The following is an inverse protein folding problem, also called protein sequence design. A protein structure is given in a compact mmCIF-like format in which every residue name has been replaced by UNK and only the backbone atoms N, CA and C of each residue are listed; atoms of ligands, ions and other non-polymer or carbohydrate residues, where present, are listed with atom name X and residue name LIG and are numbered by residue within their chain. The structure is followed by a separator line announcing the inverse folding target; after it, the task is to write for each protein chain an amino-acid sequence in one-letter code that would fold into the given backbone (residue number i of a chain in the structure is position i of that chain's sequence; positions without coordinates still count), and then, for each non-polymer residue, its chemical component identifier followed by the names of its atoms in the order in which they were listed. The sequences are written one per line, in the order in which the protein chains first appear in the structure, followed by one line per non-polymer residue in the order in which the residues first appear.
data_IF_185901003090
#
_entry.id   IF_185901003090
#
_cell.length_a   1.000
_cell.length_b   1.000
_cell.length_c   1.000
_cell.angle_alpha   90.00
_cell.angle_beta   90.00
_cell.angle_gamma   90.00
#
_symmetry.space_group_name_H-M   'P 1'
#
loop_
_entity.id
_entity.type
_entity.pdbx_description
1 polymer ?
#
# COMPACT_ATOMS: atom_id res chain seq x y z
N UNK A 1 -5.02 33.95 24.81
CA UNK A 1 -5.33 33.69 23.23
C UNK A 1 -4.25 33.86 22.49
N UNK A 2 -4.00 32.82 21.59
CA UNK A 2 -2.68 32.89 20.96
C UNK A 2 -3.24 33.00 19.79
N UNK A 3 -2.90 34.11 19.01
CA UNK A 3 -2.92 34.87 17.91
C UNK A 3 -1.86 33.91 16.81
N UNK A 4 -1.23 32.87 16.77
CA UNK A 4 -0.04 32.68 16.07
C UNK A 4 -0.01 31.53 15.39
N UNK A 5 -1.58 30.70 15.18
CA UNK A 5 -2.09 29.90 13.89
C UNK A 5 -1.63 29.71 12.61
N UNK A 6 -0.39 30.18 12.06
CA UNK A 6 0.08 30.28 10.72
C UNK A 6 -0.68 28.67 9.88
N UNK A 7 -1.02 28.85 9.33
CA UNK A 7 -1.94 27.70 8.61
C UNK A 7 0.11 27.04 8.40
N UNK A 8 0.16 25.59 8.93
CA UNK A 8 1.28 25.04 9.28
C UNK A 8 1.43 24.05 7.80
N UNK A 9 2.56 24.53 6.78
CA UNK A 9 2.58 23.51 5.33
C UNK A 9 3.21 22.23 5.77
N UNK A 10 3.72 21.75 7.36
CA UNK A 10 3.79 20.71 7.58
C UNK A 10 2.84 19.01 6.99
N UNK A 11 3.66 18.14 6.56
CA UNK A 11 3.19 17.26 5.62
C UNK A 11 3.54 15.96 6.29
N UNK A 12 2.63 14.74 6.12
CA UNK A 12 2.90 13.16 6.31
C UNK A 12 2.39 12.97 4.74
N UNK A 13 3.47 11.40 4.00
CA UNK A 13 3.55 11.25 3.16
C UNK A 13 3.28 9.34 2.91
N UNK A 14 2.24 9.04 2.68
CA UNK A 14 2.57 7.46 2.25
C UNK A 14 3.17 7.32 0.85
N UNK A 15 4.30 6.34 1.04
CA UNK A 15 4.80 6.18 -0.32
C UNK A 15 4.65 4.50 -0.44
N UNK A 16 3.09 4.21 -0.91
CA UNK A 16 2.94 2.92 -1.18
C UNK A 16 3.63 3.03 -2.58
N UNK A 17 3.37 1.45 -3.03
CA UNK A 17 3.46 1.10 -4.08
C UNK A 17 2.71 1.02 -5.00
N UNK A 18 1.26 1.30 -4.89
CA UNK A 18 0.23 1.60 -5.74
C UNK A 18 0.02 2.95 -5.57
N UNK A 19 0.23 3.31 -4.80
CA UNK A 19 -0.66 4.69 -4.45
C UNK A 19 0.27 5.53 -3.66
N UNK A 20 0.24 6.99 -4.04
CA UNK A 20 1.41 7.77 -2.91
C UNK A 20 -0.14 8.72 -2.44
N UNK A 21 -0.24 8.96 -1.33
CA UNK A 21 -1.27 9.69 -0.19
C UNK A 21 -0.40 10.95 0.04
N UNK A 22 -1.00 11.94 0.56
CA UNK A 22 -0.41 13.51 1.03
C UNK A 22 -1.72 14.06 2.00
N UNK A 23 -0.75 13.98 3.13
CA UNK A 23 -1.70 14.56 4.91
C UNK A 23 -0.98 15.73 4.75
N UNK A 24 -1.99 16.56 5.20
CA UNK A 24 -1.22 17.84 5.58
C UNK A 24 -2.44 18.31 7.35
N UNK A 25 -0.96 18.89 8.18
CA UNK A 25 -1.70 19.48 9.41
C UNK A 25 -2.52 19.79 9.52
N UNK A 26 -3.30 19.29 10.33
CA UNK A 26 -5.10 20.57 10.32
C UNK A 26 -5.74 19.93 8.79
N UNK A 27 -5.49 19.64 7.79
CA UNK A 27 -6.63 19.59 6.88
C UNK A 27 -7.04 18.12 6.41
N UNK A 28 -5.68 17.15 6.92
CA UNK A 28 -6.07 15.70 6.44
C UNK A 28 -5.68 15.27 5.35
N UNK A 29 -6.41 14.35 4.76
CA UNK A 29 -5.60 13.85 3.20
C UNK A 29 -5.95 14.66 2.43
N UNK A 30 -4.93 15.50 1.87
CA UNK A 30 -4.95 16.16 0.58
C UNK A 30 -4.98 15.58 -1.03
N UNK A 31 -4.40 14.63 -1.24
CA UNK A 31 -3.64 13.82 -2.29
C UNK A 31 -3.75 12.36 -1.92
N UNK A 32 -4.41 11.42 -2.84
CA UNK A 32 -4.54 10.60 -3.03
C UNK A 32 -4.65 9.67 -4.65
N UNK A 33 -3.16 9.73 -5.22
CA UNK A 33 -2.75 9.50 -6.61
C UNK A 33 -1.83 8.02 -6.56
N UNK A 34 -2.06 7.60 -7.66
CA UNK A 34 -1.33 6.55 -8.04
C UNK A 34 0.24 6.62 -8.04
N UNK A 35 0.95 5.70 -7.55
CA UNK A 35 2.46 6.02 -7.73
C UNK A 35 3.23 5.71 -9.03
N UNK A 36 3.02 6.62 -9.63
CA UNK A 36 3.10 6.06 -11.41
C UNK A 36 3.51 7.12 -12.11
N UNK A 37 4.48 7.39 -12.92
CA UNK A 37 5.58 8.14 -13.70
C UNK A 37 5.69 8.13 -14.96
N UNK A 38 4.99 8.96 -15.74
CA UNK A 38 5.59 8.60 -17.26
C UNK A 38 6.61 9.49 -17.92
N UNK A 39 7.47 9.00 -18.49
CA UNK A 39 8.35 9.77 -19.41
C UNK A 39 8.06 9.59 -20.70
N UNK A 40 8.62 11.19 -21.62
CA UNK A 40 8.60 10.79 -22.69
C UNK A 40 10.11 10.89 -23.33
N UNK A 41 10.51 9.67 -24.02
CA UNK A 41 11.82 8.99 -24.40
C UNK A 41 12.34 9.07 -25.43
N UNK A 42 13.07 10.54 -25.69
CA UNK A 42 13.79 11.51 -27.09
C UNK A 42 15.30 10.97 -26.93
N UNK A 43 16.02 10.67 -27.71
CA UNK A 43 17.37 10.39 -28.59
C UNK A 43 18.00 10.01 -26.73
N UNK A 44 17.42 8.95 -25.93
CA UNK A 44 17.94 8.70 -24.63
C UNK A 44 17.61 9.58 -23.54
N UNK A 45 17.08 10.17 -23.99
CA UNK A 45 16.74 11.29 -22.55
C UNK A 45 15.46 10.80 -22.15
N UNK A 46 14.60 10.79 -20.83
CA UNK A 46 13.63 10.62 -20.48
C UNK A 46 13.36 12.06 -20.11
N UNK A 47 12.24 12.84 -20.42
CA UNK A 47 11.15 13.82 -19.89
C UNK A 47 10.32 13.51 -19.25
N UNK A 48 9.60 14.05 -18.07
CA UNK A 48 8.39 13.91 -17.25
C UNK A 48 7.56 14.55 -17.99
N UNK A 49 6.75 13.20 -18.76
CA UNK A 49 5.68 14.00 -19.16
C UNK A 49 4.15 13.79 -17.98
N UNK A 50 3.96 12.80 -17.29
CA UNK A 50 2.92 13.05 -16.60
C UNK A 50 3.21 11.96 -15.44
N UNK A 51 2.60 12.32 -14.14
CA UNK A 51 2.71 11.59 -12.89
C UNK A 51 1.22 11.38 -12.10
N UNK A 52 1.36 10.57 -11.66
CA UNK A 52 -0.24 9.83 -10.73
C UNK A 52 -1.38 9.81 -11.55
N UNK A 53 -2.51 10.12 -11.63
CA UNK A 53 -3.30 10.14 -12.83
C UNK A 53 -3.55 9.71 -14.43
N UNK A 54 -2.61 10.84 -14.68
CA UNK A 54 -2.86 11.12 -16.01
C UNK A 54 -1.31 9.58 -16.60
N UNK A 55 -0.53 9.07 -15.44
CA UNK A 55 0.32 8.66 -15.69
C UNK A 55 -0.01 7.33 -15.54
N UNK A 56 -0.73 7.30 -15.08
CA UNK A 56 -1.73 5.72 -14.73
C UNK A 56 -2.73 4.96 -15.64
N UNK A 57 -2.93 5.73 -16.71
CA UNK A 57 -3.87 5.68 -17.59
C UNK A 57 -3.09 5.16 -19.06
N UNK A 58 -1.90 5.73 -19.08
CA UNK A 58 -1.05 5.54 -20.04
C UNK A 58 -0.09 3.80 -19.73
N UNK A 59 -0.46 3.32 -18.72
CA UNK A 59 0.21 2.20 -18.57
C UNK A 59 -0.92 1.32 -19.19
N UNK A 60 0.47 0.14 -19.87
CA UNK A 60 0.00 -1.12 -20.69
C UNK A 60 -0.61 -0.39 -22.12
N UNK A 61 -0.72 0.96 -22.38
CA UNK A 61 -1.02 1.82 -23.48
C UNK A 61 -0.21 2.35 -24.48
N UNK A 62 1.04 2.43 -23.90
CA UNK A 62 2.31 3.20 -24.30
C UNK A 62 2.87 2.92 -26.09
N UNK A 63 2.96 3.83 -26.61
CA UNK A 63 3.99 3.49 -28.14
C UNK A 63 5.48 3.94 -27.49
N UNK A 64 6.04 3.47 -28.31
CA UNK A 64 7.35 2.74 -28.10
C UNK A 64 8.06 4.19 -27.82
N UNK A 65 7.79 5.23 -28.00
CA UNK A 65 8.52 7.04 -27.31
C UNK A 65 8.42 7.25 -26.04
N UNK A 66 7.17 6.57 -25.63
CA UNK A 66 6.54 6.58 -23.70
C UNK A 66 6.83 5.60 -22.85
N UNK A 67 7.30 6.04 -21.72
CA UNK A 67 8.03 5.08 -21.21
C UNK A 67 6.69 5.04 -19.51
N UNK A 68 5.90 4.21 -18.70
CA UNK A 68 5.35 4.61 -17.72
C UNK A 68 5.57 3.48 -16.92
N UNK A 69 6.46 4.11 -15.46
CA UNK A 69 7.20 3.35 -14.46
C UNK A 69 6.31 3.55 -13.03
N UNK A 70 6.20 2.54 -12.37
CA UNK A 70 5.74 2.35 -11.13
C UNK A 70 7.53 2.12 -10.12
N UNK A 71 7.54 3.40 -9.98
CA UNK A 71 8.94 3.48 -9.24
C UNK A 71 8.95 2.44 -7.82
N UNK A 72 8.48 2.74 -6.93
CA UNK A 72 7.71 1.89 -5.95
C UNK A 72 7.71 0.56 -6.56
N UNK A 73 7.87 -0.44 -5.68
CA UNK A 73 7.73 -2.28 -6.15
C UNK A 73 8.11 -3.09 -4.95
N UNK A 74 7.01 -4.16 -4.64
CA UNK A 74 6.96 -5.15 -3.50
C UNK A 74 8.02 -4.39 -2.27
N UNK A 75 7.73 -3.51 -2.04
CA UNK A 75 7.98 -2.39 -0.48
C UNK A 75 9.31 -1.78 -0.53
N UNK A 76 9.68 -1.26 -2.27
CA UNK A 76 11.50 -1.31 -2.23
C UNK A 76 11.14 -0.36 -3.45
N UNK A 77 12.37 0.53 -3.45
CA UNK A 77 12.37 1.31 -4.31
C UNK A 77 13.22 1.26 -5.58
N UNK A 78 12.44 0.49 -6.75
CA UNK A 78 13.24 -0.41 -7.62
C UNK A 78 13.96 1.16 -8.80
N UNK A 79 13.20 2.55 -8.72
CA UNK A 79 13.80 3.49 -10.16
C UNK A 79 13.85 4.37 -8.69
N UNK A 80 15.38 5.09 -8.81
CA UNK A 80 15.30 6.11 -7.61
C UNK A 80 14.96 7.69 -8.62
N UNK A 81 15.45 7.48 -9.49
CA UNK A 81 15.13 9.28 -10.01
C UNK A 81 13.56 8.90 -10.58
N UNK A 82 12.79 7.88 -10.67
CA UNK A 82 11.67 7.92 -10.83
C UNK A 82 10.19 8.40 -9.68
N UNK A 83 11.11 7.51 -8.40
CA UNK A 83 10.76 8.10 -6.96
C UNK A 83 11.02 9.32 -6.84
N UNK A 84 12.05 9.89 -6.83
CA UNK A 84 12.13 11.47 -6.53
C UNK A 84 11.54 12.27 -7.50
N UNK A 85 11.22 12.18 -8.44
CA UNK A 85 10.57 13.07 -9.60
C UNK A 85 9.39 13.06 -9.00
N UNK A 86 8.19 11.49 -8.65
CA UNK A 86 6.96 11.67 -8.03
C UNK A 86 6.90 12.09 -6.96
N UNK A 87 7.72 12.11 -5.87
CA UNK A 87 7.65 12.89 -4.99
C UNK A 87 7.86 14.48 -4.69
N UNK A 88 9.24 14.99 -5.55
CA UNK A 88 8.98 16.12 -5.88
C UNK A 88 7.48 16.53 -6.53
N UNK A 89 6.73 15.96 -7.33
CA UNK A 89 5.60 16.04 -8.25
C UNK A 89 4.32 16.26 -7.37
N UNK A 90 4.74 15.43 -6.10
CA UNK A 90 3.36 15.48 -5.39
C UNK A 90 3.12 16.15 -3.63
N UNK A 91 4.36 16.82 -3.51
CA UNK A 91 5.00 17.72 -2.51
C UNK A 91 4.84 19.51 -2.66
N UNK A 92 5.24 19.61 -4.66
CA UNK A 92 4.63 20.91 -5.50
C UNK A 92 3.51 20.99 -5.64
N UNK A 93 2.48 19.60 -6.11
CA UNK A 93 1.49 19.64 -6.35
C UNK A 93 0.57 20.47 -4.86
N UNK A 94 0.57 19.84 -3.96
CA UNK A 94 0.12 20.71 -2.87
C UNK A 94 0.96 21.56 -1.78
N UNK A 95 1.81 21.57 -1.87
CA UNK A 95 2.41 23.36 -1.71
C UNK A 95 2.58 24.24 -2.23
N UNK A 96 2.31 25.16 -2.67
CA UNK A 96 2.35 26.22 -3.44
C UNK A 96 2.80 27.03 -2.91
N UNK A 97 4.54 27.38 -3.82
CA UNK A 97 5.60 28.19 -3.45
C UNK A 97 5.25 29.38 -2.87
N UNK A 98 4.19 29.99 -2.80
CA UNK A 98 4.34 31.51 -2.05
C UNK A 98 4.27 31.48 -0.43
N UNK A 99 4.09 30.51 0.28
CA UNK A 99 4.73 30.09 1.44
C UNK A 99 6.13 30.30 2.12
N UNK A 100 6.54 31.03 2.29
CA UNK A 100 8.44 31.21 2.86
C UNK A 100 8.52 30.11 3.71
N UNK A 101 7.97 29.41 4.00
CA UNK A 101 8.47 28.94 4.84
C UNK A 101 8.72 27.44 4.24
N UNK A 102 9.29 26.71 4.75
CA UNK A 102 10.05 24.84 4.47
C UNK A 102 9.23 24.25 4.93
N UNK A 103 8.24 23.46 4.74
CA UNK A 103 7.62 22.09 5.62
C UNK A 103 8.80 21.34 6.35
N UNK A 104 8.02 20.41 7.65
CA UNK A 104 8.77 19.72 8.14
C UNK A 104 7.65 18.16 7.00
N UNK A 105 8.42 16.78 6.83
CA UNK A 105 7.72 15.95 6.48
C UNK A 105 8.49 14.62 6.98
N UNK A 106 7.18 13.96 7.18
CA UNK A 106 7.14 12.58 7.74
C UNK A 106 6.54 11.62 6.68
N UNK A 107 7.62 10.42 6.64
CA UNK A 107 7.16 9.14 5.67
C UNK A 107 7.41 8.37 5.89
N UNK A 108 6.23 7.44 5.54
CA UNK A 108 5.96 5.76 6.34
C UNK A 108 7.17 5.56 5.21
N UNK A 109 7.38 4.34 5.55
CA UNK A 109 8.48 3.17 5.40
C UNK A 109 8.22 2.58 5.27
N UNK A 110 8.34 1.04 4.42
CA UNK A 110 8.17 -0.11 4.74
C UNK A 110 9.44 -0.84 6.29
N UNK A 111 8.95 -2.01 7.02
CA UNK A 111 9.69 -1.86 8.24
C UNK A 111 10.85 -2.67 7.31
N UNK A 112 10.96 -3.17 6.50
CA UNK A 112 12.25 -4.09 5.71
C UNK A 112 12.87 -2.72 5.29
N UNK A 113 12.59 -1.78 4.94
CA UNK A 113 13.46 -0.98 4.67
C UNK A 113 14.74 -0.75 4.87
N UNK A 114 15.72 -0.56 3.92
CA UNK A 114 17.08 -0.92 4.15
C UNK A 114 17.65 0.71 4.57
N UNK A 115 18.72 0.52 5.16
CA UNK A 115 19.59 2.08 5.38
C UNK A 115 19.19 2.78 4.14
N UNK A 116 20.05 2.26 3.17
CA UNK A 116 20.18 3.11 1.38
C UNK A 116 18.77 3.36 1.29
N UNK A 117 17.34 2.55 1.57
CA UNK A 117 16.35 3.39 0.63
C UNK A 117 15.62 4.24 1.88
N UNK A 118 15.69 4.13 2.82
CA UNK A 118 15.77 4.93 4.16
C UNK A 118 16.58 6.41 3.35
N UNK A 119 17.73 6.28 3.32
CA UNK A 119 18.52 7.38 3.27
C UNK A 119 18.23 8.26 1.71
N UNK A 120 17.63 7.46 0.97
CA UNK A 120 17.61 7.40 -0.82
C UNK A 120 15.68 8.75 -0.40
N UNK A 121 14.86 7.97 0.42
CA UNK A 121 14.18 8.44 0.75
C UNK A 121 13.75 10.09 1.53
N UNK A 122 14.76 10.27 2.27
CA UNK A 122 15.11 11.35 3.06
C UNK A 122 15.61 12.42 2.24
N UNK A 123 16.77 11.89 1.46
CA UNK A 123 17.13 12.88 0.30
C UNK A 123 16.63 13.39 -0.51
N UNK A 124 15.43 12.53 -1.38
CA UNK A 124 14.60 13.27 -2.39
C UNK A 124 13.44 13.87 -1.71
N UNK A 125 13.02 13.71 -0.04
CA UNK A 125 11.84 14.66 0.55
C UNK A 125 12.75 16.23 0.59
N UNK A 126 14.04 15.88 1.31
CA UNK A 126 14.73 17.25 1.50
C UNK A 126 15.44 17.87 -0.19
N UNK A 127 15.22 17.31 -0.96
CA UNK A 127 15.34 17.87 -2.37
C UNK A 127 14.45 18.65 -3.03
N UNK A 128 13.17 18.16 -2.37
CA UNK A 128 11.76 18.14 -2.72
C UNK A 128 11.61 19.71 -1.86
N UNK A 129 12.56 20.27 -1.27
CA UNK A 129 12.45 21.66 -0.45
C UNK A 129 11.91 21.53 1.15
N UNK A 130 12.06 20.32 2.21
CA UNK A 130 11.50 20.01 3.15
C UNK A 130 12.64 20.71 3.94
N UNK A 131 12.68 21.45 5.32
CA UNK A 131 13.27 21.32 6.08
C UNK A 131 14.22 20.39 6.63
N UNK A 132 13.08 19.44 7.34
CA UNK A 132 13.01 18.53 7.88
C UNK A 132 12.15 17.16 7.00
N UNK A 133 12.81 15.95 6.93
CA UNK A 133 12.44 14.63 7.07
C UNK A 133 12.43 13.99 7.78
N UNK A 134 11.20 13.37 8.49
CA UNK A 134 11.33 12.02 9.06
C UNK A 134 10.66 10.79 9.11
N UNK A 135 11.06 9.72 9.35
CA UNK A 135 10.82 8.27 8.79
C UNK A 135 9.74 7.67 10.28
N UNK A 136 8.84 7.08 9.45
CA UNK A 136 7.87 6.10 10.37
C UNK A 136 7.72 4.80 9.69
N UNK A 137 7.81 3.80 10.57
CA UNK A 137 7.56 2.56 10.34
C UNK A 137 6.09 2.11 9.81
N UNK A 138 5.76 2.01 8.75
CA UNK A 138 4.49 1.09 8.21
C UNK A 138 3.69 0.68 9.14
N UNK A 139 4.08 -0.87 9.71
CA UNK A 139 2.67 -1.17 10.65
C UNK A 139 2.65 -0.60 11.93
N UNK A 140 3.38 0.65 12.03
CA UNK A 140 3.02 1.85 13.28
C UNK A 140 2.19 2.91 12.84
N UNK A 141 2.62 3.25 11.84
CA UNK A 141 1.70 4.08 10.82
C UNK A 141 0.17 3.65 10.67
N UNK A 142 -0.11 2.50 10.44
CA UNK A 142 -1.16 1.73 9.72
C UNK A 142 -2.23 1.08 10.90
N UNK A 143 -1.67 0.86 12.28
CA UNK A 143 -1.71 0.47 13.20
C UNK A 143 -2.92 2.21 14.23
N UNK A 144 -1.90 2.81 14.36
CA UNK A 144 -2.13 4.41 14.74
C UNK A 144 -3.32 4.46 13.48
N UNK A 145 -3.06 4.58 12.63
CA UNK A 145 -4.41 5.57 11.52
C UNK A 145 -5.66 4.40 11.78
N UNK A 146 -5.90 2.90 12.68
CA UNK A 146 -6.08 2.06 12.50
C UNK A 146 -7.38 2.54 13.92
N UNK A 147 -6.78 3.10 14.49
CA UNK A 147 -6.80 3.32 16.19
C UNK A 147 -6.93 2.72 17.30
N UNK A 148 -5.81 1.60 16.83
CA UNK A 148 -5.49 0.35 17.81
C UNK A 148 -4.47 1.50 19.11
N UNK A 149 -5.10 0.21 20.41
CA UNK A 149 -4.15 1.18 21.73
C UNK A 149 -2.84 0.72 21.91
N UNK A 150 -2.09 1.25 20.69
CA UNK A 150 -0.39 0.17 20.47
C UNK A 150 0.60 0.66 21.66
N UNK A 151 -0.19 1.84 22.19
CA UNK A 151 0.77 2.35 23.95
C UNK A 151 0.65 1.55 24.87
N UNK A 152 -0.29 0.66 24.86
CA UNK A 152 -1.10 -0.09 26.21
C UNK A 152 0.65 -1.03 26.08
N UNK A 153 -0.21 -1.85 27.80
CA UNK A 153 1.16 -2.76 27.68
C UNK A 153 1.01 -4.34 27.45
N UNK A 154 0.35 -3.87 26.35
CA UNK A 154 -0.97 -5.40 26.12
C UNK A 154 -0.22 -6.08 23.98
N UNK A 155 -0.97 -7.15 23.29
CA UNK A 155 -0.37 -7.11 22.39
C UNK A 155 -1.21 -6.88 20.96
N UNK A 156 -0.77 -6.09 20.02
CA UNK A 156 -1.51 -5.60 18.99
C UNK A 156 -1.01 -5.95 17.86
N UNK A 157 -1.94 -6.88 16.92
CA UNK A 157 -1.60 -7.36 15.95
C UNK A 157 -2.36 -6.58 14.71
N UNK A 158 -1.40 -6.04 13.79
CA UNK A 158 -2.06 -5.43 12.51
C UNK A 158 -1.57 -6.14 11.19
N UNK A 159 -1.70 -6.78 9.94
CA UNK A 159 -1.52 -6.83 9.24
C UNK A 159 -2.22 -5.91 7.96
N UNK A 160 -1.15 -5.39 7.35
CA UNK A 160 -0.88 -4.18 6.25
C UNK A 160 -1.33 -5.28 5.05
N UNK A 161 -2.35 -4.85 3.99
CA UNK A 161 -2.16 -5.48 2.88
C UNK A 161 -1.92 -4.85 1.59
N UNK A 162 -0.50 -4.20 1.79
CA UNK A 162 -0.76 -3.11 0.39
C UNK A 162 -0.84 -3.76 -0.99
N UNK A 163 0.02 -2.88 -2.06
CA UNK A 163 -0.25 -3.10 -3.36
C UNK A 163 0.47 -4.37 -3.51
N UNK A 164 2.22 -4.41 -2.94
CA UNK A 164 3.21 -5.25 -3.46
C UNK A 164 3.66 -5.99 -1.61
N UNK A 165 2.85 -5.76 -1.18
CA UNK A 165 3.72 -6.35 0.13
C UNK A 165 2.26 -6.41 1.32
N UNK A 166 2.66 -7.14 2.12
CA UNK A 166 1.52 -7.76 3.14
C UNK A 166 2.53 -7.48 4.64
N UNK A 167 2.70 -6.13 5.30
CA UNK A 167 3.45 -5.77 6.46
C UNK A 167 2.55 -6.65 7.92
N UNK A 168 3.13 -7.54 8.50
CA UNK A 168 2.71 -8.12 9.66
C UNK A 168 3.16 -7.85 10.38
N UNK A 169 2.55 -7.25 11.36
CA UNK A 169 3.41 -6.60 13.35
C UNK A 169 2.90 -6.77 14.13
N UNK A 170 3.16 -6.94 15.21
CA UNK A 170 2.78 -7.22 17.08
C UNK A 170 3.17 -6.20 17.52
N UNK A 171 2.94 -4.86 17.98
CA UNK A 171 2.76 -3.94 18.76
C UNK A 171 2.81 -3.90 20.01
N UNK A 172 3.55 -3.49 21.03
CA UNK A 172 3.05 -3.22 22.56
C UNK A 172 3.99 -2.31 22.71
N UNK A 173 3.71 -1.39 24.18
CA UNK A 173 3.97 -0.17 24.69
C UNK A 173 4.73 1.11 23.70
N UNK A 174 4.20 0.95 22.36
CA UNK A 174 4.51 1.71 21.41
C UNK A 174 5.68 1.44 20.83
N UNK A 175 5.98 0.44 20.51
CA UNK A 175 7.57 -0.28 19.63
C UNK A 175 6.57 -1.70 18.96
N UNK A 176 7.43 -2.08 18.19
CA UNK A 176 7.49 -3.39 17.23
C UNK A 176 8.07 -3.77 17.86
N UNK A 177 7.15 -5.72 18.79
CA UNK A 177 7.72 -6.74 19.34
C UNK A 177 8.15 -7.68 18.30
N UNK A 178 7.12 -7.62 17.36
CA UNK A 178 7.39 -8.36 15.69
C UNK A 178 6.94 -7.43 14.69
N UNK A 179 8.19 -7.71 13.20
CA UNK A 179 7.04 -7.01 12.25
C UNK A 179 8.14 -8.29 11.15
N UNK A 180 7.27 -8.34 10.15
CA UNK A 180 7.72 -9.22 9.15
C UNK A 180 7.32 -8.46 7.78
N UNK A 181 7.86 -8.43 6.58
CA UNK A 181 6.84 -8.20 5.09
C UNK A 181 7.08 -9.26 4.26
N UNK A 182 6.32 -9.44 3.55
CA UNK A 182 6.03 -10.47 3.09
C UNK A 182 5.94 -9.75 1.72
N UNK A 183 6.45 -10.53 0.22
CA UNK A 183 6.32 -9.78 -1.17
C UNK A 183 4.78 -10.13 -2.02
N UNK A 184 4.03 -10.45 -0.82
CA UNK A 184 2.53 -10.68 -1.69
C UNK A 184 1.27 -9.42 -1.09
N UNK A 185 0.69 -9.34 -2.12
CA UNK A 185 0.03 -7.90 -1.87
C UNK A 185 -1.15 -7.88 -2.94
N UNK A 186 -1.99 -6.86 -3.52
CA UNK A 186 -2.69 -6.98 -4.27
C UNK A 186 -2.11 -6.60 -5.66
N UNK A 187 -0.70 -6.50 -6.06
CA UNK A 187 -0.22 -6.89 -6.98
C UNK A 187 0.37 -8.24 -7.78
N UNK A 188 0.74 -9.41 -6.29
CA UNK A 188 0.55 -10.83 -6.78
C UNK A 188 -0.47 -10.98 -7.13
N UNK A 189 -2.27 -10.72 -6.84
CA UNK A 189 -3.14 -11.22 -6.68
C UNK A 189 -3.56 -10.72 -8.03
N UNK A 190 -3.26 -9.81 -8.93
CA UNK A 190 -3.57 -9.35 -10.49
C UNK A 190 -2.53 -10.33 -11.57
N UNK A 191 -1.54 -10.49 -11.33
CA UNK A 191 -0.92 -11.49 -11.61
C UNK A 191 -1.43 -12.99 -11.42
N UNK A 192 -1.92 -13.43 -10.24
CA UNK A 192 -2.20 -14.48 -10.26
C UNK A 192 -3.39 -14.87 -11.21
N UNK A 193 -4.47 -13.63 -11.31
CA UNK A 193 -5.70 -13.81 -12.00
C UNK A 193 -5.02 -13.76 -13.67
N UNK A 194 -4.26 -13.21 -13.58
CA UNK A 194 -3.12 -12.97 -15.37
C UNK A 194 -3.06 -14.54 -15.63
N UNK A 195 -2.25 -14.67 -14.86
CA UNK A 195 -1.93 -16.33 -14.75
C UNK A 195 -2.92 -17.81 -14.99
N UNK A 196 -4.29 -17.31 -14.36
CA UNK A 196 -5.49 -18.01 -14.57
C UNK A 196 -5.82 -18.36 -16.10
N UNK A 197 -5.76 -17.07 -15.98
CA UNK A 197 -7.09 -16.93 -17.26
C UNK A 197 -6.05 -17.42 -18.31
N UNK A 198 -5.12 -17.10 -18.41
CA UNK A 198 -3.81 -17.34 -19.75
C UNK A 198 -3.96 -19.16 -20.10
N UNK A 199 -3.98 -19.40 -18.74
CA UNK A 199 -4.03 -20.88 -18.49
C UNK A 199 -5.14 -21.92 -18.74
N UNK A 200 -6.10 -21.11 -18.60
CA UNK A 200 -7.50 -22.14 -18.18
C UNK A 200 -8.32 -21.61 -19.23
N UNK A 201 -7.87 -20.25 -19.86
CA UNK A 201 -9.39 -19.82 -20.90
C UNK A 201 -8.16 -19.45 -22.11
N UNK A 202 -6.92 -19.39 -22.22
CA UNK A 202 -6.32 -18.76 -23.25
C UNK A 202 -6.38 -17.58 -23.88
N UNK A 203 -6.70 -17.03 -22.76
CA UNK A 203 -6.53 -15.14 -22.53
C UNK A 203 -5.66 -14.67 -22.30
N UNK A 204 -4.99 -13.85 -22.86
CA UNK A 204 -4.11 -12.71 -22.08
C UNK A 204 -5.03 -11.22 -22.20
N UNK A 205 -5.00 -11.07 -20.84
CA UNK A 205 -5.32 -9.61 -20.12
C UNK A 205 -4.16 -8.84 -19.16
N UNK A 206 -4.47 -7.58 -19.36
CA UNK A 206 -3.59 -6.64 -19.10
C UNK A 206 -3.83 -6.63 -17.47
N UNK A 207 -3.19 -6.12 -16.41
CA UNK A 207 -2.63 -5.43 -15.30
C UNK A 207 -4.46 -4.52 -14.95
N UNK A 208 -4.84 -3.85 -15.26
CA UNK A 208 -5.70 -3.03 -15.26
C UNK A 208 -6.56 -3.85 -15.29
N UNK A 209 -7.30 -5.05 -16.41
CA UNK A 209 -8.53 -5.69 -16.35
C UNK A 209 -8.21 -6.37 -15.34
N UNK A 210 -6.80 -7.32 -15.06
CA UNK A 210 -6.78 -8.05 -13.49
C UNK A 210 -7.45 -7.10 -11.90
N UNK A 211 -6.67 -5.94 -11.93
CA UNK A 211 -7.30 -5.15 -11.20
C UNK A 211 -8.73 -5.08 -11.08
N UNK A 212 -9.54 -4.63 -12.23
CA UNK A 212 -10.62 -4.52 -12.56
C UNK A 212 -11.81 -5.62 -12.04
N UNK A 213 -10.84 -7.15 -12.18
CA UNK A 213 -11.92 -8.46 -12.06
C UNK A 213 -11.45 -8.66 -10.14
N UNK A 214 -10.74 -8.47 -9.71
CA UNK A 214 -10.05 -8.02 -8.16
C UNK A 214 -11.06 -7.85 -7.50
N UNK A 215 -11.49 -6.39 -7.98
CA UNK A 215 -12.54 -5.13 -7.42
C UNK A 215 -13.21 -5.44 -7.60
N UNK A 216 -13.86 -6.11 -8.41
CA UNK A 216 -15.48 -6.39 -8.97
C UNK A 216 -16.42 -7.59 -8.21
N UNK A 217 -15.51 -8.53 -8.47
CA UNK A 217 -15.57 -9.94 -8.34
C UNK A 217 -14.88 -11.16 -7.26
N UNK A 218 -13.40 -9.98 -6.97
CA UNK A 218 -12.62 -10.99 -6.43
C UNK A 218 -13.08 -11.98 -4.57
N UNK A 219 -13.01 -12.93 -4.44
CA UNK A 219 -12.57 -13.19 -2.68
C UNK A 219 -12.08 -14.38 -2.47
N UNK A 220 -11.44 -14.47 -1.55
CA UNK A 220 -10.56 -15.22 -1.28
C UNK A 220 -11.21 -16.67 -0.75
N UNK A 221 -12.91 -16.72 -0.60
CA UNK A 221 -13.13 -18.50 -0.42
C UNK A 221 -14.22 -18.56 -1.19
N UNK A 222 -14.57 -20.06 -1.91
CA UNK A 222 -15.28 -20.36 -2.72
C UNK A 222 -16.60 -19.91 -2.79
N UNK A 223 -17.61 -19.35 -3.32
CA UNK A 223 -18.72 -19.03 -3.18
C UNK A 223 -19.82 -20.42 -2.66
N UNK A 224 -20.44 -20.27 -1.93
CA UNK A 224 -21.75 -21.12 -1.43
C UNK A 224 -22.27 -21.80 -2.71
N UNK A 225 -22.59 -21.03 -3.31
CA UNK A 225 -23.46 -21.39 -4.42
C UNK A 225 -22.86 -22.50 -5.63
N UNK A 226 -21.27 -22.09 -5.27
CA UNK A 226 -20.37 -23.33 -6.44
C UNK A 226 -19.87 -21.78 -7.96
N UNK A 227 -20.25 -20.60 -7.93
CA UNK A 227 -20.75 -20.22 -9.33
C UNK A 227 -20.09 -18.33 -8.65
N UNK A 228 -21.15 -18.03 -7.73
CA UNK A 228 -20.78 -16.41 -7.16
C UNK A 228 -20.98 -15.21 -8.85
N UNK A 229 -20.77 -14.45 -7.98
CA UNK A 229 -21.01 -13.12 -9.35
C UNK A 229 -20.14 -13.57 -10.76
N UNK A 230 -20.37 -12.54 -11.90
CA UNK A 230 -19.70 -13.04 -13.06
C UNK A 230 -19.73 -11.66 -13.54
N UNK A 231 -18.62 -11.34 -13.96
CA UNK A 231 -18.18 -10.51 -14.59
C UNK A 231 -17.73 -10.73 -16.61
N UNK A 232 -17.63 -9.86 -17.49
CA UNK A 232 -17.74 -9.85 -19.28
C UNK A 232 -16.16 -9.35 -19.12
N UNK A 233 -15.38 -9.75 -19.46
CA UNK A 233 -13.68 -9.51 -19.74
C UNK A 233 -13.10 -9.38 -21.21
N UNK A 234 -12.49 -8.68 -21.48
CA UNK A 234 -11.79 -8.71 -23.15
C UNK A 234 -10.44 -8.37 -23.17
N UNK A 235 -9.92 -9.54 -23.46
CA UNK A 235 -8.41 -9.63 -23.67
C UNK A 235 -8.02 -10.39 -24.99
N UNK A 236 -6.80 -10.81 -25.38
CA UNK A 236 -6.24 -11.23 -26.40
C UNK A 236 -6.51 -12.75 -26.67
N UNK A 237 -7.32 -13.47 -27.88
CA UNK A 237 -7.07 -15.09 -27.45
C UNK A 237 -5.63 -15.52 -27.80
N UNK A 238 -4.83 -16.62 -27.27
CA UNK A 238 -3.46 -16.65 -27.27
C UNK A 238 -3.56 -17.64 -28.45
N UNK A 239 -4.75 -18.53 -28.96
CA UNK A 239 -4.75 -19.22 -29.88
C UNK A 239 -4.89 -18.21 -31.44
N UNK A 240 -5.11 -17.57 -31.61
CA UNK A 240 -5.29 -16.77 -32.91
C UNK A 240 -5.07 -15.30 -33.08
N UNK A 241 -4.69 -14.92 -31.66
CA UNK A 241 -4.40 -13.04 -31.64
C UNK A 241 -5.13 -12.43 -31.85
N UNK A 242 -6.12 -12.25 -31.76
CA UNK A 242 -7.75 -11.94 -32.06
C UNK A 242 -8.61 -11.43 -30.69
N UNK A 243 -8.75 -10.00 -30.76
CA UNK A 243 -9.74 -9.45 -29.59
C UNK A 243 -10.55 -10.71 -29.76
N UNK A 244 -10.64 -11.11 -27.89
CA UNK A 244 -11.93 -11.94 -27.51
C UNK A 244 -12.59 -11.61 -26.41
N UNK A 245 -13.96 -11.55 -26.07
CA UNK A 245 -14.80 -11.61 -25.40
C UNK A 245 -15.12 -12.62 -24.42
N UNK A 246 -14.95 -13.00 -22.57
CA UNK A 246 -15.25 -13.96 -22.33
C UNK A 246 -16.44 -13.61 -20.93
N UNK A 247 -16.97 -14.86 -20.61
CA UNK A 247 -17.61 -14.15 -19.14
C UNK A 247 -16.46 -15.25 -18.05
N UNK A 248 -16.09 -14.53 -16.88
CA UNK A 248 -15.56 -14.87 -15.53
C UNK A 248 -16.43 -15.13 -14.56
N UNK A 249 -15.91 -16.05 -13.80
CA UNK A 249 -17.19 -16.27 -12.33
C UNK A 249 -15.90 -16.21 -10.93
N UNK A 250 -17.09 -15.58 -9.97
CA UNK A 250 -16.29 -15.62 -8.59
C UNK A 250 -15.70 -16.91 -8.07
N UNK A 251 -15.87 -18.00 -8.76
CA UNK A 251 -15.52 -19.26 -8.21
C UNK A 251 -13.78 -19.18 -8.86
N UNK A 252 -14.10 -18.90 -9.72
CA UNK A 252 -12.58 -18.70 -10.69
C UNK A 252 -11.47 -17.95 -10.41
N UNK A 253 -12.46 -17.13 -9.73
CA UNK A 253 -11.26 -15.80 -9.14
C UNK A 253 -10.59 -16.43 -8.07
N UNK A 254 -11.53 -17.23 -7.23
CA UNK A 254 -11.47 -17.59 -5.66
C UNK A 254 -10.06 -18.64 -6.19
N UNK A 255 -10.10 -19.47 -6.69
CA UNK A 255 -9.46 -20.80 -7.55
C UNK A 255 -8.18 -19.82 -7.74
N UNK A 256 -7.78 -18.93 -8.45
CA UNK A 256 -7.02 -18.50 -9.24
C UNK A 256 -6.27 -17.71 -7.79
N UNK A 257 -7.11 -16.89 -7.11
CA UNK A 257 -6.27 -16.05 -5.77
C UNK A 257 -5.86 -16.93 -4.70
N UNK A 258 -6.69 -18.31 -4.47
CA UNK A 258 -5.80 -18.83 -3.66
C UNK A 258 -4.51 -19.30 -3.13
N UNK A 259 -3.41 -19.33 -3.65
CA UNK A 259 -1.76 -19.50 -3.25
C UNK A 259 -1.37 -17.62 -2.56
N UNK A 260 -1.84 -16.94 -3.32
CA UNK A 260 -1.52 -15.22 -2.80
C UNK A 260 -2.46 -15.34 -1.35
N UNK A 261 -3.29 -15.55 -1.12
CA UNK A 261 -3.99 -15.69 0.11
C UNK A 261 -3.77 -16.58 0.99
N UNK A 262 -3.59 -17.90 0.93
CA UNK A 262 -2.35 -18.31 1.87
C UNK A 262 -1.39 -17.91 2.04
N UNK A 263 -0.48 -17.48 1.53
CA UNK A 263 0.73 -16.48 1.37
C UNK A 263 0.06 -15.65 2.55
N UNK A 264 -0.95 -14.97 2.40
CA UNK A 264 -0.94 -13.83 3.77
C UNK A 264 -1.11 -14.25 4.65
N UNK A 265 -2.17 -15.52 4.68
CA UNK A 265 -2.62 -16.74 6.07
C UNK A 265 -1.18 -17.23 6.56
N UNK A 266 0.01 -17.42 6.35
CA UNK A 266 1.19 -17.86 6.18
C UNK A 266 1.67 -17.13 7.26
N UNK A 267 2.42 -15.59 6.51
CA UNK A 267 2.60 -14.43 6.98
C UNK A 267 2.03 -14.11 8.88
N UNK A 268 0.31 -14.49 8.68
CA UNK A 268 -0.07 -14.36 9.82
C UNK A 268 0.02 -15.09 10.95
N UNK A 269 0.01 -16.37 10.30
CA UNK A 269 0.47 -17.40 11.66
C UNK A 269 1.92 -17.62 11.79
N UNK A 270 2.87 -17.36 10.81
CA UNK A 270 4.03 -17.64 11.42
C UNK A 270 4.62 -16.02 12.10
N UNK A 271 4.02 -14.79 12.29
CA UNK A 271 3.87 -13.77 13.04
C UNK A 271 3.18 -14.41 14.65
N UNK A 272 2.15 -15.21 14.71
CA UNK A 272 1.56 -15.60 16.08
C UNK A 272 2.80 -16.47 16.63
N UNK A 273 3.54 -18.03 16.12
CA UNK A 273 3.93 -18.52 16.24
C UNK A 273 5.51 -17.85 16.87
N UNK A 274 5.96 -16.58 16.45
CA UNK A 274 7.09 -16.05 16.60
C UNK A 274 6.60 -15.12 18.04
N UNK A 275 5.74 -14.80 18.32
CA UNK A 275 4.88 -13.55 19.05
C UNK A 275 5.24 -14.41 20.37
N UNK A 276 5.59 -13.99 21.31
CA UNK A 276 5.89 -13.85 22.87
C UNK A 276 4.65 -14.58 23.62
N UNK A 277 4.25 -15.70 24.22
CA UNK A 277 3.49 -16.33 24.94
C UNK A 277 2.54 -14.91 25.68
N UNK A 278 3.00 -14.20 25.90
CA UNK A 278 1.70 -13.44 26.95
C UNK A 278 0.89 -12.43 26.18
N UNK A 279 1.80 -11.60 25.02
CA UNK A 279 1.24 -11.26 23.70
C UNK A 279 0.42 -11.83 22.85
N UNK A 280 1.17 -13.29 22.74
CA UNK A 280 0.20 -14.09 21.70
C UNK A 280 -1.59 -14.00 22.46
N UNK A 281 -1.59 -14.46 23.97
CA UNK A 281 -2.68 -14.58 24.43
C UNK A 281 -3.62 -13.35 24.43
N UNK A 282 -3.15 -12.28 24.31
CA UNK A 282 -3.59 -10.72 23.92
C UNK A 282 -4.16 -11.05 22.70
N UNK A 283 -3.54 -11.47 21.68
CA UNK A 283 -3.83 -11.31 20.28
C UNK A 283 -5.04 -12.17 20.06
N UNK A 284 -5.37 -13.47 20.82
CA UNK A 284 -5.72 -14.68 21.25
C UNK A 284 -7.44 -13.76 21.18
N UNK A 285 -7.19 -12.72 22.13
CA UNK A 285 -8.61 -12.38 22.68
C UNK A 285 -9.14 -11.13 22.25
N UNK A 286 -8.04 -10.09 21.73
CA UNK A 286 -8.27 -9.03 20.83
C UNK A 286 -8.20 -9.15 19.54
N UNK A 287 -7.95 -10.43 19.08
CA UNK A 287 -8.08 -10.62 17.68
C UNK A 287 -6.86 -9.50 16.66
N UNK A 288 -6.92 -9.76 15.40
CA UNK A 288 -6.28 -9.08 14.49
C UNK A 288 -7.12 -7.92 13.49
N UNK A 289 -6.46 -6.49 13.15
CA UNK A 289 -6.52 -5.94 12.64
C UNK A 289 -6.37 -5.72 11.12
N UNK A 290 -6.82 -5.58 10.31
CA UNK A 290 -6.66 -5.62 8.49
C UNK A 290 -6.55 -4.53 8.50
N UNK A 291 -5.32 -4.00 7.60
CA UNK A 291 -5.01 -2.61 6.71
C UNK A 291 -5.30 -2.48 5.15
N UNK A 292 -4.50 -1.56 4.86
CA UNK A 292 -4.62 -1.42 3.41
C UNK A 292 -5.69 -1.57 2.28
N UNK A 293 -5.57 -1.59 1.08
CA UNK A 293 -6.30 -2.20 -0.28
C UNK A 293 -6.65 -3.42 0.05
N UNK A 294 -5.48 -4.25 0.00
CA UNK A 294 -5.74 -5.25 -0.18
C UNK A 294 -6.50 -6.32 1.21
N UNK A 295 -7.18 -5.76 2.04
CA UNK A 295 -7.95 -6.08 3.38
C UNK A 295 -9.49 -5.99 2.98
N UNK A 296 -9.35 -5.17 1.57
CA UNK A 296 -10.74 -5.23 0.80
C UNK A 296 -11.37 -6.04 0.01
N UNK A 297 -9.91 -7.20 -0.18
CA UNK A 297 -10.58 -8.65 -1.26
C UNK A 297 -11.97 -8.73 -0.19
N UNK A 298 -12.81 -9.36 -1.15
CA UNK A 298 -13.95 -10.39 -0.81
C UNK A 298 -14.04 -11.65 0.15
N UNK A 299 -13.89 -11.34 1.61
CA UNK A 299 -14.01 -12.63 2.94
C UNK A 299 -12.91 -13.04 2.94
N UNK A 300 -11.60 -12.07 3.13
CA UNK A 300 -10.34 -12.09 3.21
C UNK A 300 -10.16 -12.61 4.76
N UNK A 301 -10.94 -11.75 5.55
CA UNK A 301 -11.41 -11.22 7.16
C UNK A 301 -11.35 -12.95 7.56
N UNK A 302 -13.11 -13.75 6.91
CA UNK A 302 -13.34 -14.97 7.14
C UNK A 302 -12.50 -15.91 6.79
N UNK A 303 -11.68 -15.95 5.22
CA UNK A 303 -10.39 -16.59 5.19
C UNK A 303 -9.28 -16.88 6.53
N UNK A 304 -9.19 -15.42 6.44
CA UNK A 304 -8.44 -15.47 7.60
C UNK A 304 -8.51 -16.27 8.90
N UNK A 305 -9.68 -16.29 9.69
CA UNK A 305 -10.47 -16.36 10.21
C UNK A 305 -10.24 -18.02 10.78
N UNK A 306 -10.85 -18.52 9.47
CA UNK A 306 -11.00 -20.00 9.37
C UNK A 306 -9.28 -20.78 9.55
N UNK A 307 -8.60 -20.14 8.90
CA UNK A 307 -7.14 -20.25 9.17
C UNK A 307 -6.73 -20.25 10.07
N UNK A 308 -6.77 -19.29 10.87
CA UNK A 308 -5.87 -18.73 12.19
C UNK A 308 -6.82 -19.09 13.30
N UNK A 309 -8.14 -18.63 13.34
CA UNK A 309 -9.02 -19.20 14.39
C UNK A 309 -9.25 -17.92 15.37
N UNK A 310 -8.46 -16.79 14.77
CA UNK A 310 -8.43 -15.26 15.37
C UNK A 310 -9.53 -14.52 15.07
N UNK A 311 -10.03 -13.90 15.79
CA UNK A 311 -10.92 -13.04 15.42
C UNK A 311 -10.30 -12.02 14.16
N UNK A 312 -10.91 -11.65 13.16
CA UNK A 312 -10.09 -11.00 12.36
C UNK A 312 -11.50 -9.76 12.04
N UNK A 313 -10.99 -8.22 12.18
CA UNK A 313 -11.32 -6.84 11.98
C UNK A 313 -10.80 -6.74 10.53
N UNK A 314 -11.78 -5.51 10.05
CA UNK A 314 -11.05 -4.87 8.99
C UNK A 314 -11.40 -3.59 9.68
N UNK A 315 -10.27 -2.97 9.32
CA UNK A 315 -10.61 -1.12 9.66
C UNK A 315 -11.25 -0.17 9.05
N UNK A 316 -12.16 0.77 9.66
CA UNK A 316 -12.99 1.46 8.86
C UNK A 316 -12.55 1.89 7.24
N UNK A 317 -11.45 2.53 7.43
CA UNK A 317 -10.32 3.65 7.07
C UNK A 317 -9.17 2.58 6.48
N UNK A 318 -9.52 1.67 5.74
CA UNK A 318 -8.51 0.20 5.48
C UNK A 318 -7.51 0.93 4.52
N UNK A 319 -7.79 1.58 3.50
CA UNK A 319 -6.79 2.27 2.62
C UNK A 319 -6.26 3.32 2.61
N UNK A 320 -6.75 3.93 4.11
CA UNK A 320 -5.87 5.29 3.79
C UNK A 320 -5.00 5.26 5.66
N UNK A 321 -5.63 4.27 6.37
CA UNK A 321 -4.61 3.99 7.83
C UNK A 321 -3.51 4.29 7.90
N UNK A 322 -2.53 4.12 6.77
CA UNK A 322 -1.00 4.43 7.00
C UNK A 322 -0.63 5.76 6.77
N UNK A 323 -1.72 6.66 5.96
CA UNK A 323 -1.47 8.18 5.50
C UNK A 323 -2.22 8.86 7.21
N UNK A 324 -3.29 8.45 7.62
CA UNK A 324 -3.95 8.86 8.77
C UNK A 324 -2.78 8.64 10.18
N UNK A 325 -2.55 7.53 10.04
CA UNK A 325 -1.35 7.47 11.09
C UNK A 325 -0.20 8.23 11.41
N UNK A 326 0.52 8.36 9.71
CA UNK A 326 1.84 9.29 9.63
C UNK A 326 1.09 10.69 9.78
N UNK A 327 0.23 11.07 9.44
CA UNK A 327 -0.79 12.36 10.21
C UNK A 327 -0.84 12.31 11.41
N UNK A 328 -1.39 11.79 12.21
CA UNK A 328 -1.03 11.60 13.44
C UNK A 328 -0.03 11.55 14.28
N UNK A 329 1.32 11.32 13.89
CA UNK A 329 2.01 11.11 14.25
C UNK A 329 3.02 12.54 13.70
N UNK A 330 2.79 13.32 12.50
CA UNK A 330 2.83 14.57 12.85
C UNK A 330 2.19 15.77 13.53
N UNK A 331 0.97 15.55 13.86
CA UNK A 331 -0.01 16.05 14.78
C UNK A 331 0.43 16.27 16.37
N UNK A 332 0.84 15.13 16.45
CA UNK A 332 1.35 14.51 18.08
C UNK A 332 2.89 14.23 18.13
N UNK A 333 3.18 14.72 17.52
CA UNK A 333 5.13 14.37 17.45
C UNK A 333 5.54 14.61 18.56
N UNK A 334 5.56 14.84 19.48
CA UNK A 334 6.10 15.20 20.98
C UNK A 334 5.65 13.65 21.34
N UNK A 335 4.94 12.96 21.68
CA UNK A 335 4.33 11.81 22.12
C UNK A 335 4.90 10.77 21.62
N UNK A 336 4.78 11.17 19.92
CA UNK A 336 5.09 10.08 18.92
C UNK A 336 6.62 9.95 18.59
N UNK A 337 7.59 10.85 19.35
CA UNK A 337 9.22 10.88 18.71
C UNK A 337 9.65 9.78 18.97
N UNK A 338 9.60 8.73 19.66
CA UNK A 338 10.24 7.66 19.55
C UNK A 338 9.93 6.94 18.10
N UNK A 339 8.92 6.90 17.83
CA UNK A 339 8.83 6.07 16.86
C UNK A 339 9.04 6.64 15.42
N UNK A 340 9.76 8.57 15.34
CA UNK A 340 9.82 8.86 14.00
C UNK A 340 11.24 9.40 14.26
N UNK A 341 12.12 8.85 13.42
CA UNK A 341 13.85 8.47 12.62
C UNK A 341 13.86 10.15 12.34
N UNK A 342 14.62 10.71 12.50
CA UNK A 342 14.69 11.78 11.96
C UNK A 342 16.33 12.21 11.51
N UNK A 343 17.47 11.19 12.37
CA UNK A 343 18.73 11.05 12.53
C UNK A 343 19.69 10.44 11.56
N UNK A 344 18.97 8.82 11.55
CA UNK A 344 19.75 7.51 10.49
C UNK A 344 19.54 7.77 8.99
#
# INVERSE_FOLDING_TARGET
MSLTGLFSSDMAIDLGTANTLVYIRGKGIVLNEPSVVAYHVKDGKKQVLAVGEDAKLMLGRTPGSIEAIRPMRDGVIADFDSAEEMIKHFIRKVHKRTTFSKPKIIVCVPHGATPVEKRAIRNSVLQAGARRAGLIAEPIAAAIGAGMPITEPTGSMVVDIGGGTTEVAVLSLGDIVYARSVRVGGDRMDEAIISYLRRHQNLLIGESTAERIKTTIGTARMPDDGRGATLTIRGRDLLNGVPKETEINQAQVAEALAEPVQQICDAVMQALETTPPDLAADIVDRGVMLTGGGALLGDLDLALREQTGLSISVANESLNCVALGTGKALEYEKQLRHVIDYDS
#
